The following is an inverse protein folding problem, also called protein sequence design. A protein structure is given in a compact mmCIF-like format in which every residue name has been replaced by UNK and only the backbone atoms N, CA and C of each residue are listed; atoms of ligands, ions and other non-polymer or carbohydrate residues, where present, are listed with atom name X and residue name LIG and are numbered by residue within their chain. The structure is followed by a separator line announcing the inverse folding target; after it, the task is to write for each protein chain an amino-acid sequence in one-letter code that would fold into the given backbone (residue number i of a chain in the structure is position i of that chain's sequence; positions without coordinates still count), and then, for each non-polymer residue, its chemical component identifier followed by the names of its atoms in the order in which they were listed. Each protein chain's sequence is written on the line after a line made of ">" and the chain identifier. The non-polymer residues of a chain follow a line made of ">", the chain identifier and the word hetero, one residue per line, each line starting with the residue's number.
data_IF_549122807680
#
_entry.id   IF_549122807680
#
_cell.length_a   1.000
_cell.length_b   1.000
_cell.length_c   1.000
_cell.angle_alpha   90.00
_cell.angle_beta   90.00
_cell.angle_gamma   90.00
#
_symmetry.space_group_name_H-M   'P 1'
#
loop_
_entity.id
_entity.type
_entity.pdbx_description
1 polymer ?
#
# COMPACT_ATOMS: atom_id res chain seq x y z
N UNK A 1 -8.29 58.02 41.57
CA UNK A 1 -7.92 56.99 42.07
C UNK A 1 -9.27 56.64 42.48
N UNK A 2 -9.98 55.50 42.09
CA UNK A 2 -8.69 54.33 41.41
C UNK A 2 -9.30 53.21 40.03
N UNK A 3 -8.20 52.84 39.71
CA UNK A 3 -8.22 51.50 37.86
C UNK A 3 -8.19 50.57 38.96
N UNK A 4 -8.54 49.90 38.68
CA UNK A 4 -8.44 48.32 38.79
C UNK A 4 -9.59 47.51 37.34
N UNK A 5 -8.82 46.27 36.66
CA UNK A 5 -8.48 46.05 35.31
C UNK A 5 -9.50 45.45 34.52
N UNK A 6 -10.30 45.70 33.36
CA UNK A 6 -11.23 44.60 32.73
C UNK A 6 -10.33 44.03 31.69
N UNK A 7 -9.43 43.20 32.11
CA UNK A 7 -8.31 42.13 31.47
C UNK A 7 -8.65 41.05 32.00
N UNK A 8 -9.14 40.50 32.27
CA UNK A 8 -9.43 39.03 33.49
C UNK A 8 -10.50 38.14 32.50
N UNK A 9 -11.02 38.66 30.64
CA UNK A 9 -12.13 38.43 30.22
C UNK A 9 -11.83 37.58 28.74
N UNK A 10 -10.47 37.81 28.89
CA UNK A 10 -10.00 37.44 26.79
C UNK A 10 -8.96 36.58 27.47
N UNK A 11 -8.55 36.22 28.56
CA UNK A 11 -7.41 34.43 28.93
C UNK A 11 -8.03 33.31 28.54
N UNK A 12 -9.64 33.53 28.82
CA UNK A 12 -10.16 31.58 28.46
C UNK A 12 -10.58 31.13 27.50
N UNK A 13 -9.92 32.43 26.58
CA UNK A 13 -10.46 31.53 24.79
C UNK A 13 -9.69 31.58 23.84
N UNK A 14 -8.08 31.18 24.44
CA UNK A 14 -7.48 30.66 22.97
C UNK A 14 -6.63 29.65 24.03
N UNK A 15 -7.73 28.46 24.32
CA UNK A 15 -7.15 27.21 25.24
C UNK A 15 -7.94 25.75 24.22
N UNK A 16 -8.60 26.30 23.17
CA UNK A 16 -9.10 25.15 22.10
C UNK A 16 -8.38 25.48 20.30
N UNK A 17 -6.98 25.83 20.53
CA UNK A 17 -6.55 25.08 19.78
C UNK A 17 -5.48 23.95 19.82
N UNK A 18 -6.66 22.70 20.01
CA UNK A 18 -6.15 21.69 19.67
C UNK A 18 -5.70 21.54 18.45
N UNK A 19 -4.38 21.51 18.17
CA UNK A 19 -3.75 20.94 17.40
C UNK A 19 -3.69 19.37 17.55
N UNK A 20 -4.60 18.46 17.15
CA UNK A 20 -4.87 17.17 16.41
C UNK A 20 -3.91 17.07 15.58
N UNK A 21 -2.36 16.57 16.72
CA UNK A 21 -0.88 15.88 16.14
C UNK A 21 -2.02 14.77 15.45
N UNK A 22 -2.01 14.94 13.58
CA UNK A 22 -2.59 13.50 13.26
C UNK A 22 -1.34 12.61 12.85
N UNK A 23 -1.38 11.92 14.28
CA UNK A 23 -0.13 11.03 14.20
C UNK A 23 -0.49 9.69 13.07
N UNK A 24 -0.10 10.33 11.83
CA UNK A 24 0.05 9.65 10.55
C UNK A 24 0.72 7.99 10.76
N UNK A 25 0.20 7.51 11.57
CA UNK A 25 0.15 6.52 11.69
C UNK A 25 2.00 5.47 10.37
N UNK A 26 3.10 5.43 10.98
CA UNK A 26 3.90 5.36 10.11
C UNK A 26 3.08 3.68 9.30
N UNK A 27 4.17 4.07 7.59
CA UNK A 27 3.51 3.20 6.89
C UNK A 27 3.44 2.07 7.23
N UNK A 28 2.97 1.22 6.70
CA UNK A 28 3.38 -0.48 6.12
C UNK A 28 3.79 -1.00 5.44
N UNK A 29 5.41 -0.98 4.95
CA UNK A 29 6.18 -1.43 4.01
C UNK A 29 5.85 -2.66 4.08
N UNK A 30 5.70 -3.22 3.04
CA UNK A 30 5.32 -4.59 2.16
C UNK A 30 6.74 -4.99 2.23
N UNK A 31 7.43 -4.54 2.32
CA UNK A 31 9.04 -5.75 2.41
C UNK A 31 9.91 -5.64 3.45
N UNK A 32 9.41 -4.93 4.49
CA UNK A 32 10.27 -4.90 5.98
C UNK A 32 9.22 -4.95 7.06
N UNK A 33 7.62 -4.68 6.81
CA UNK A 33 7.18 -5.25 8.44
C UNK A 33 6.06 -6.17 8.00
N UNK A 34 5.78 -7.01 9.47
CA UNK A 34 5.05 -7.92 9.48
C UNK A 34 3.26 -7.42 9.48
N UNK A 35 2.42 -7.55 9.21
CA UNK A 35 1.45 -7.67 9.39
C UNK A 35 0.63 -8.79 9.70
N UNK A 36 0.07 -9.70 10.56
CA UNK A 36 -0.46 -10.91 10.97
C UNK A 36 -2.23 -10.65 11.17
N UNK A 37 -2.97 -9.73 10.87
CA UNK A 37 -4.46 -9.07 11.63
C UNK A 37 -4.96 -8.72 10.24
N UNK A 38 -5.88 -9.70 9.57
CA UNK A 38 -6.50 -9.05 8.24
C UNK A 38 -6.53 -7.83 8.43
N UNK A 39 -7.87 -7.61 9.49
CA UNK A 39 -8.80 -6.79 9.25
C UNK A 39 -7.78 -5.02 9.70
N UNK A 40 -6.42 -5.30 9.85
CA UNK A 40 -6.26 -4.37 10.17
C UNK A 40 -5.07 -3.57 9.33
N UNK A 41 -5.04 -4.36 7.98
CA UNK A 41 -5.11 -4.00 6.81
C UNK A 41 -5.76 -2.62 6.13
N UNK A 42 -5.04 -1.77 5.73
CA UNK A 42 -5.47 -0.26 4.98
C UNK A 42 -4.49 -0.23 3.62
N UNK A 43 -4.83 0.26 2.72
CA UNK A 43 -3.85 1.02 1.28
C UNK A 43 -3.77 2.27 1.81
N UNK A 44 -4.55 3.16 2.58
CA UNK A 44 -3.91 4.26 2.85
C UNK A 44 -2.47 3.99 3.45
N UNK A 45 -2.41 2.91 4.64
CA UNK A 45 -0.82 3.12 4.87
C UNK A 45 -0.11 2.18 4.41
N UNK A 46 0.01 1.47 3.50
CA UNK A 46 0.16 0.77 2.73
C UNK A 46 1.85 1.64 2.10
N UNK A 47 2.68 0.47 1.55
CA UNK A 47 3.77 1.16 1.24
C UNK A 47 4.65 0.01 0.22
N UNK A 48 5.26 0.60 -0.62
CA UNK A 48 5.67 0.01 -1.07
C UNK A 48 7.20 0.31 -1.74
N UNK A 49 8.46 -0.44 -1.10
CA UNK A 49 9.57 0.88 -0.70
C UNK A 49 9.56 2.23 -0.55
N UNK A 50 8.95 2.57 -0.01
CA UNK A 50 8.78 3.81 0.57
C UNK A 50 7.43 4.67 -0.16
N UNK A 51 7.12 4.50 -1.27
CA UNK A 51 5.97 4.85 -2.23
C UNK A 51 4.48 4.16 -1.86
N UNK A 52 3.81 5.33 -1.95
CA UNK A 52 2.16 5.12 -1.06
C UNK A 52 1.30 5.62 -2.18
N UNK A 53 0.20 5.15 -2.01
CA UNK A 53 -0.93 6.01 -2.64
C UNK A 53 -1.18 7.83 -2.56
N UNK A 54 -1.54 8.41 -3.05
CA UNK A 54 -1.49 9.82 -3.39
C UNK A 54 -0.03 10.77 -3.37
N UNK A 55 0.97 9.52 -3.61
CA UNK A 55 2.49 10.13 -3.45
C UNK A 55 2.29 10.81 -4.58
N UNK A 56 3.13 11.60 -5.58
CA UNK A 56 3.36 12.97 -6.75
C UNK A 56 4.20 11.69 -7.33
N UNK A 57 4.33 12.06 -8.76
CA UNK A 57 5.02 10.93 -9.82
C UNK A 57 6.55 10.93 -9.81
N UNK A 58 6.75 12.11 -9.50
CA UNK A 58 8.29 12.76 -9.09
C UNK A 58 8.93 12.01 -7.93
N UNK A 59 7.82 12.12 -7.24
CA UNK A 59 8.90 11.40 -5.50
C UNK A 59 8.59 9.86 -5.93
N UNK A 60 7.46 9.14 -6.64
CA UNK A 60 7.42 7.68 -6.80
C UNK A 60 9.24 7.14 -7.56
N UNK A 61 8.97 8.14 -8.62
CA UNK A 61 10.17 7.29 -9.77
C UNK A 61 11.76 7.66 -8.74
N UNK A 62 11.32 9.27 -8.32
CA UNK A 62 13.03 9.26 -6.99
C UNK A 62 13.45 8.13 -6.52
N UNK A 63 12.26 7.66 -5.64
CA UNK A 63 12.42 6.35 -4.66
C UNK A 63 12.83 5.48 -4.75
N UNK A 64 12.21 5.35 -6.31
CA UNK A 64 12.14 3.77 -6.85
C UNK A 64 13.22 3.79 -7.10
N UNK A 65 13.98 4.59 -8.30
CA UNK A 65 15.59 4.74 -8.53
C UNK A 65 16.26 4.66 -7.25
N UNK A 66 16.19 5.49 -6.72
CA UNK A 66 16.92 5.67 -5.10
C UNK A 66 17.52 3.96 -5.04
N UNK A 67 16.12 3.31 -5.05
CA UNK A 67 16.29 2.00 -4.29
C UNK A 67 17.51 0.89 -4.72
N UNK A 68 17.55 1.02 -6.42
CA UNK A 68 18.42 0.45 -6.93
C UNK A 68 19.69 0.79 -6.41
N UNK A 69 19.90 1.93 -6.31
CA UNK A 69 21.28 2.73 -5.96
C UNK A 69 21.62 2.10 -4.61
N UNK A 70 21.22 2.04 -3.69
CA UNK A 70 21.37 1.83 -1.97
C UNK A 70 21.89 0.57 -2.19
N UNK A 71 21.30 -0.37 -2.34
CA UNK A 71 21.85 -1.67 -2.33
C UNK A 71 21.41 -2.38 -3.20
N UNK A 72 22.07 -3.43 -3.72
CA UNK A 72 21.94 -4.67 -4.78
C UNK A 72 21.06 -5.59 -4.30
N UNK A 73 19.82 -4.84 -4.58
CA UNK A 73 18.78 -5.62 -4.13
C UNK A 73 18.39 -6.67 -5.20
N UNK A 74 18.98 -6.56 -7.00
CA UNK A 74 19.31 -6.96 -7.49
C UNK A 74 17.23 -6.88 -8.26
N UNK A 75 17.42 -5.87 -7.92
CA UNK A 75 15.52 -4.80 -8.79
C UNK A 75 16.00 -3.82 -9.77
N UNK A 76 15.47 -3.99 -10.62
CA UNK A 76 15.52 -3.17 -12.12
C UNK A 76 14.11 -2.67 -12.13
N UNK A 77 14.48 -1.63 -12.14
CA UNK A 77 13.16 -0.18 -12.68
C UNK A 77 12.69 0.07 -13.49
N UNK A 78 11.81 0.15 -14.71
CA UNK A 78 11.51 0.30 -15.88
C UNK A 78 10.08 0.82 -15.97
N UNK A 79 9.90 1.97 -16.55
CA UNK A 79 8.94 3.37 -16.65
C UNK A 79 8.28 3.15 -18.26
N UNK A 80 6.33 2.56 -17.85
CA UNK A 80 6.22 2.40 -19.50
C UNK A 80 4.84 2.91 -19.16
N UNK A 81 4.89 3.52 -20.26
CA UNK A 81 3.07 4.13 -20.23
C UNK A 81 3.13 5.14 -18.68
N UNK A 82 2.10 4.50 -18.07
CA UNK A 82 1.34 4.88 -16.95
C UNK A 82 2.06 4.18 -15.54
N UNK A 83 3.11 3.20 -15.72
CA UNK A 83 3.37 2.21 -14.90
C UNK A 83 4.98 2.62 -14.73
N UNK A 84 5.33 2.27 -13.11
CA UNK A 84 6.75 1.72 -12.87
C UNK A 84 7.01 0.78 -12.27
N UNK A 85 7.32 -0.06 -12.77
CA UNK A 85 7.74 -1.55 -12.82
C UNK A 85 8.65 -1.96 -12.04
N UNK A 86 8.41 -2.78 -11.19
CA UNK A 86 10.33 -3.34 -10.61
C UNK A 86 10.16 -4.65 -10.97
N UNK A 87 11.48 -5.24 -11.70
CA UNK A 87 11.47 -5.94 -11.99
C UNK A 87 12.71 -6.83 -11.67
N UNK A 88 12.61 -8.12 -10.98
CA UNK A 88 13.84 -9.40 -10.72
C UNK A 88 14.94 -9.63 -11.56
N UNK A 89 15.92 -8.55 -11.77
CA UNK A 89 17.15 -8.58 -12.57
C UNK A 89 17.81 -10.13 -12.56
N UNK A 90 17.42 -11.31 -11.42
CA UNK A 90 17.83 -12.36 -11.58
C UNK A 90 17.09 -13.17 -12.50
N UNK A 91 15.99 -13.02 -12.91
CA UNK A 91 14.77 -13.41 -13.32
C UNK A 91 14.00 -12.28 -14.26
N UNK A 92 14.29 -11.74 -14.90
CA UNK A 92 13.32 -10.40 -16.01
C UNK A 92 12.00 -11.34 -16.75
N UNK A 93 11.20 -12.19 -15.54
CA UNK A 93 10.28 -12.73 -16.61
C UNK A 93 8.90 -11.82 -16.62
N UNK A 94 8.85 -11.17 -16.04
CA UNK A 94 8.04 -9.69 -16.04
C UNK A 94 7.88 -8.95 -14.93
N UNK A 95 7.20 -8.11 -14.55
CA UNK A 95 7.05 -7.20 -13.53
C UNK A 95 6.28 -8.06 -11.91
N UNK A 96 7.34 -7.83 -11.23
CA UNK A 96 7.15 -8.55 -10.08
C UNK A 96 5.92 -7.76 -8.72
N UNK A 97 6.34 -6.54 -8.95
CA UNK A 97 5.62 -5.03 -8.07
C UNK A 97 5.73 -4.21 -9.06
N UNK A 98 5.11 -2.51 -9.10
CA UNK A 98 4.97 -1.75 -9.02
C UNK A 98 3.79 -0.41 -8.69
N UNK A 99 4.07 0.58 -9.37
CA UNK A 99 3.22 1.68 -9.13
C UNK A 99 2.50 2.23 -10.57
N UNK A 100 1.01 2.60 -10.60
CA UNK A 100 0.25 3.28 -11.38
C UNK A 100 0.26 4.43 -11.18
N UNK A 101 0.54 5.69 -12.16
CA UNK A 101 0.59 7.30 -12.12
C UNK A 101 -1.29 7.77 -13.05
N UNK A 102 -1.54 8.24 -12.30
CA UNK A 102 -2.74 8.31 -12.71
C UNK A 102 -3.15 9.79 -12.31
N UNK A 103 -3.20 11.09 -13.30
CA UNK A 103 -3.61 12.55 -12.58
C UNK A 103 -1.86 12.81 -12.34
N UNK A 104 -0.95 12.59 -12.09
CA UNK A 104 0.15 12.97 -11.78
C UNK A 104 0.71 12.67 -10.21
N UNK A 105 -0.21 11.33 -9.90
CA UNK A 105 -0.14 10.56 -8.61
C UNK A 105 0.04 9.30 -8.69
N UNK A 106 0.59 8.88 -7.94
CA UNK A 106 0.24 7.09 -7.49
C UNK A 106 -1.04 6.84 -7.07
N UNK A 107 -1.84 5.98 -7.86
CA UNK A 107 -3.18 5.62 -7.57
C UNK A 107 -3.40 4.22 -7.42
N UNK A 108 -2.50 3.40 -7.70
CA UNK A 108 -2.37 1.98 -7.88
C UNK A 108 -1.21 1.37 -7.28
N UNK A 109 -0.72 0.26 -5.90
CA UNK A 109 0.43 -0.26 -5.98
C UNK A 109 -0.12 -1.71 -6.43
N UNK A 110 0.78 -2.51 -6.82
CA UNK A 110 0.52 -3.56 -7.20
C UNK A 110 1.83 -4.70 -6.59
N UNK A 111 1.72 -5.89 -6.83
CA UNK A 111 2.39 -6.96 -6.06
C UNK A 111 1.95 -8.20 -6.54
N UNK A 112 3.08 -9.30 -7.29
CA UNK A 112 2.28 -10.64 -7.05
C UNK A 112 3.65 -11.35 -6.52
N UNK A 113 2.62 -13.25 -7.16
CA UNK A 113 3.87 -14.14 -6.66
C UNK A 113 5.42 -13.76 -6.90
N UNK A 114 6.00 -13.28 -8.18
CA UNK A 114 7.24 -13.11 -7.83
C UNK A 114 8.13 -12.33 -6.80
N UNK A 115 7.17 -11.65 -6.25
CA UNK A 115 7.43 -10.28 -5.14
C UNK A 115 7.44 -11.06 -3.65
N UNK A 116 6.34 -12.35 -3.62
CA UNK A 116 6.32 -13.17 -2.27
C UNK A 116 7.61 -13.06 -1.37
N UNK A 117 9.05 -13.55 -2.16
CA UNK A 117 9.63 -13.32 -1.33
C UNK A 117 10.57 -11.97 -0.99
N UNK A 118 10.20 -10.92 -0.92
CA UNK A 118 10.27 -10.04 -0.71
C UNK A 118 8.99 -9.37 0.03
N UNK A 119 8.32 -9.96 -0.03
CA UNK A 119 6.84 -9.22 1.07
C UNK A 119 6.88 -10.26 1.95
N UNK A 120 6.60 -9.90 3.08
CA UNK A 120 6.20 -10.21 4.92
C UNK A 120 4.83 -10.21 4.98
N UNK A 121 4.65 -10.73 6.41
CA UNK A 121 3.68 -11.07 7.11
C UNK A 121 2.15 -11.66 6.05
N UNK A 122 0.92 -11.66 6.22
CA UNK A 122 -0.05 -12.04 5.56
C UNK A 122 0.04 -12.25 3.95
N UNK A 123 0.48 -10.92 3.83
CA UNK A 123 0.71 -11.09 2.38
C UNK A 123 1.68 -11.72 1.51
N UNK A 124 2.86 -11.95 2.19
CA UNK A 124 3.65 -13.30 1.85
C UNK A 124 3.40 -14.65 1.84
N UNK A 125 1.65 -15.40 2.42
CA UNK A 125 0.82 -16.07 2.61
C UNK A 125 0.19 -16.33 1.76
N UNK A 126 -0.66 -15.17 1.35
CA UNK A 126 -1.42 -14.78 0.09
C UNK A 126 -0.55 -14.97 -1.01
N UNK A 127 0.19 -14.04 -1.07
CA UNK A 127 0.95 -14.62 -2.92
C UNK A 127 1.26 -15.77 -2.50
N UNK A 128 1.68 -16.70 -1.88
CA UNK A 128 2.30 -18.62 -2.27
C UNK A 128 0.94 -19.20 -1.67
N UNK A 129 -0.37 -18.94 -1.80
CA UNK A 129 -1.68 -19.58 -1.36
C UNK A 129 -1.63 -20.47 -3.09
N UNK A 130 -2.43 -21.56 -3.11
CA UNK A 130 -2.42 -22.70 -3.80
C UNK A 130 -4.07 -22.60 -4.38
N UNK A 131 -4.96 -21.44 -4.04
CA UNK A 131 -6.39 -22.28 -4.03
C UNK A 131 -7.14 -20.54 -3.57
N UNK A 132 -7.92 -19.84 -3.93
CA UNK A 132 -9.15 -18.96 -3.53
C UNK A 132 -9.21 -18.85 -2.22
N UNK A 133 -9.73 -20.06 -1.26
CA UNK A 133 -9.99 -20.85 -0.37
C UNK A 133 -8.82 -20.58 0.91
N UNK A 134 -7.43 -21.06 0.03
CA UNK A 134 -6.88 -20.41 1.36
C UNK A 134 -6.45 -18.95 1.49
N UNK A 135 -6.62 -18.30 0.83
CA UNK A 135 -6.82 -16.66 0.36
C UNK A 135 -7.54 -16.52 1.49
N UNK A 136 -8.97 -17.11 1.17
CA UNK A 136 -9.81 -16.71 2.27
C UNK A 136 -9.68 -17.14 3.49
N UNK A 137 -9.19 -17.64 4.07
CA UNK A 137 -8.55 -18.29 5.12
C UNK A 137 -7.91 -17.56 6.16
N UNK A 138 -7.04 -16.92 5.03
CA UNK A 138 -5.77 -15.81 5.72
C UNK A 138 -6.55 -14.45 5.44
N UNK A 139 -7.05 -14.05 4.72
CA UNK A 139 -7.77 -12.70 4.70
C UNK A 139 -9.26 -12.54 5.58
N UNK A 140 -10.10 -13.48 5.47
CA UNK A 140 -11.28 -13.32 6.06
C UNK A 140 -12.15 -13.19 4.52
N UNK A 141 -13.98 -13.19 4.70
CA UNK A 141 -14.31 -13.24 3.90
C UNK A 141 -14.63 -11.68 3.19
N UNK A 142 -13.99 -12.15 1.75
CA UNK A 142 -14.54 -10.61 0.72
C UNK A 142 -15.83 -9.90 0.75
N UNK A 143 -15.76 -8.75 0.37
CA UNK A 143 -16.88 -7.61 0.43
C UNK A 143 -18.02 -8.75 -0.80
N UNK A 144 -16.92 -8.76 -1.84
CA UNK A 144 -17.82 -9.10 -2.78
C UNK A 144 -16.53 -9.66 -3.67
N UNK A 145 -17.07 -11.04 -4.78
CA UNK A 145 -15.94 -11.64 -5.62
C UNK A 145 -16.78 -12.46 -7.01
N UNK A 146 -15.87 -12.54 -7.51
CA UNK A 146 -15.98 -13.16 -8.72
C UNK A 146 -15.15 -14.75 -9.20
N UNK A 147 -15.69 -15.64 -8.96
CA UNK A 147 -15.00 -16.81 -9.09
C UNK A 147 -15.78 -17.93 -10.21
N UNK A 148 -14.80 -18.18 -11.14
CA UNK A 148 -15.05 -18.91 -12.45
C UNK A 148 -14.03 -19.50 -13.11
N UNK A 149 -14.16 -20.65 -13.87
CA UNK A 149 -13.21 -20.97 -14.53
C UNK A 149 -12.14 -20.96 -14.60
N UNK A 150 -11.85 -19.19 -15.01
CA UNK A 150 -10.26 -18.71 -15.34
C UNK A 150 -9.47 -17.94 -13.78
N UNK A 151 -10.53 -18.42 -12.47
CA UNK A 151 -10.07 -17.62 -11.34
C UNK A 151 -11.07 -17.37 -10.60
N UNK A 152 -10.23 -16.12 -9.41
CA UNK A 152 -10.82 -15.26 -8.51
C UNK A 152 -10.63 -14.22 -8.14
N UNK A 153 -11.75 -13.42 -8.24
CA UNK A 153 -11.36 -12.03 -8.17
C UNK A 153 -12.10 -11.64 -6.31
N UNK A 154 -11.46 -11.41 -5.53
CA UNK A 154 -11.97 -10.88 -4.20
C UNK A 154 -11.60 -9.76 -3.67
N UNK A 155 -12.58 -9.10 -3.52
CA UNK A 155 -12.34 -7.01 -3.03
C UNK A 155 -12.50 -7.34 -2.10
N UNK A 156 -11.71 -6.18 -1.07
CA UNK A 156 -12.01 -5.62 0.40
C UNK A 156 -11.62 -4.50 0.07
N UNK A 157 -12.47 -3.65 -0.15
CA UNK A 157 -12.76 -2.26 -0.95
C UNK A 157 -12.77 -1.51 0.32
N UNK A 158 -13.14 -1.58 1.08
CA UNK A 158 -13.15 -0.77 2.84
C UNK A 158 -11.90 -0.58 3.23
N UNK A 159 -10.99 -1.50 3.00
CA UNK A 159 -9.42 -1.74 3.21
C UNK A 159 -8.78 -1.19 1.78
N UNK A 160 -9.61 -0.93 0.86
CA UNK A 160 -8.48 -0.23 -0.12
C UNK A 160 -7.52 -1.44 -1.07
N UNK A 161 -7.60 -2.81 -1.08
CA UNK A 161 -7.10 -3.98 -1.63
C UNK A 161 -7.96 -4.92 -2.56
N UNK A 162 -7.30 -5.69 -3.69
CA UNK A 162 -8.59 -6.60 -4.05
C UNK A 162 -7.18 -7.42 -4.22
N UNK A 163 -7.45 -9.05 -4.30
CA UNK A 163 -6.76 -10.28 -5.12
C UNK A 163 -7.31 -10.64 -5.99
N UNK A 164 -6.26 -10.69 -7.44
CA UNK A 164 -6.67 -11.34 -8.54
C UNK A 164 -5.87 -12.66 -8.10
N UNK A 165 -6.05 -13.68 -8.09
CA UNK A 165 -6.56 -15.29 -8.24
C UNK A 165 -6.73 -15.88 -9.56
N UNK A 166 -5.68 -16.21 -10.63
CA UNK A 166 -5.39 -16.54 -12.12
C UNK A 166 -4.84 -17.55 -12.64
N UNK A 167 -5.23 -19.14 -11.54
CA UNK A 167 -4.74 -20.14 -11.26
C UNK A 167 -3.45 -20.20 -10.57
N UNK A 168 -2.66 -20.00 -11.33
CA UNK A 168 -1.29 -20.13 -10.49
C UNK A 168 -0.78 -18.44 -10.56
N UNK A 169 -1.26 -17.71 -10.72
CA UNK A 169 -0.34 -16.20 -10.54
C UNK A 169 -1.50 -15.51 -9.84
N UNK A 170 -0.86 -15.57 -8.46
CA UNK A 170 -1.93 -13.97 -8.05
C UNK A 170 -0.94 -12.80 -7.75
N UNK A 171 -2.12 -11.93 -8.09
CA UNK A 171 -2.12 -10.04 -7.55
C UNK A 171 -2.85 -9.79 -6.51
N UNK A 172 -1.82 -9.13 -5.88
CA UNK A 172 -2.67 -7.88 -4.88
C UNK A 172 -2.45 -6.77 -5.42
N UNK A 173 -3.76 -5.99 -5.20
CA UNK A 173 -3.87 -4.19 -6.22
C UNK A 173 -4.27 -3.10 -4.58
N UNK A 174 -3.53 -2.50 -4.41
CA UNK A 174 -3.97 -1.95 -3.05
C UNK A 174 -3.95 -0.39 -3.98
N UNK A 175 -5.42 0.21 -4.11
CA UNK A 175 -6.50 1.13 -4.29
C UNK A 175 -6.99 2.21 -3.42
N UNK A 176 -7.36 3.12 -3.29
CA UNK A 176 -8.30 4.33 -2.49
C UNK A 176 -9.26 3.50 -2.20
N UNK A 177 -9.85 3.71 -1.10
CA UNK A 177 -10.94 2.77 -0.44
C UNK A 177 -12.22 3.00 -0.69
N UNK A 178 -13.17 2.53 -1.21
CA UNK A 178 -14.52 2.65 -1.93
C UNK A 178 -15.62 2.83 -0.81
#
# INVERSE_FOLDING_TARGET
>A
MHRTPLHFAFVVLISLLSISSFTSAEPYELSEHDVTEPKAISSNTVSLFGVKLGDPENKAVETLETLVNRKPLGIKVEQEATFIFLLDQRKPTGPMAGVRIQDGKVDLLFINNRFAHRTRGIFRNVLNSESPDDIRKLLGKEEYGDENVMGAVMAYDSQGFQVNYLGKDINIEFAAPR
#
